data_IF_751286255402
#
_entry.id   IF_751286255402
#
_cell.length_a   1.000
_cell.length_b   1.000
_cell.length_c   1.000
_cell.angle_alpha   90.00
_cell.angle_beta   90.00
_cell.angle_gamma   90.00
#
_symmetry.space_group_name_H-M   'P 1'
#
loop_
_entity.id
_entity.type
_entity.pdbx_description
1 polymer ?
#
# COMPACT_ATOMS: atom_id res chain seq x y z
N UNK A 1 6.52 -23.10 17.85
CA UNK A 1 5.72 -22.09 19.07
C UNK A 1 4.67 -21.42 18.25
N UNK A 2 3.50 -22.07 18.31
CA UNK A 2 2.41 -21.44 17.85
C UNK A 2 1.79 -20.47 18.21
N UNK A 3 1.92 -19.72 17.66
CA UNK A 3 1.67 -18.27 17.93
C UNK A 3 0.01 -17.68 17.65
N UNK A 4 -0.44 -18.07 18.35
CA UNK A 4 -1.71 -17.85 18.37
C UNK A 4 -2.28 -16.30 18.50
N UNK A 5 -2.83 -16.03 16.47
CA UNK A 5 -3.67 -15.10 16.34
C UNK A 5 -4.56 -14.35 16.84
N UNK A 6 -4.32 -13.07 16.94
CA UNK A 6 -5.54 -12.31 17.81
C UNK A 6 -6.92 -12.64 16.90
N UNK A 7 -7.97 -12.90 17.53
CA UNK A 7 -9.23 -12.63 17.09
C UNK A 7 -9.76 -11.43 16.82
N UNK A 8 -10.65 -11.48 15.69
CA UNK A 8 -11.24 -9.57 15.29
C UNK A 8 -12.61 -9.56 16.49
N UNK A 9 -12.85 -8.18 17.17
CA UNK A 9 -13.90 -8.05 17.99
C UNK A 9 -15.08 -8.16 17.15
N UNK A 10 -15.32 -7.89 16.08
CA UNK A 10 -16.46 -7.51 15.31
C UNK A 10 -16.80 -8.41 14.49
N UNK A 11 -16.23 -9.56 13.72
CA UNK A 11 -16.00 -10.90 13.16
C UNK A 11 -16.12 -12.04 13.67
N UNK A 12 -14.74 -11.97 14.78
CA UNK A 12 -14.28 -13.26 15.64
C UNK A 12 -13.51 -14.12 14.34
N UNK A 13 -13.09 -13.59 13.42
CA UNK A 13 -12.45 -14.37 12.80
C UNK A 13 -10.98 -14.03 13.29
N UNK A 14 -9.78 -15.31 12.96
CA UNK A 14 -8.49 -14.85 13.21
C UNK A 14 -7.72 -13.29 11.85
N UNK A 15 -7.11 -13.07 12.98
CA UNK A 15 -6.53 -11.61 12.15
C UNK A 15 -4.26 -12.23 12.12
N UNK A 16 -4.72 -12.16 10.32
CA UNK A 16 -3.10 -12.52 10.10
C UNK A 16 -1.81 -11.65 10.65
N UNK A 17 -0.50 -12.31 10.76
CA UNK A 17 0.42 -11.87 11.29
C UNK A 17 1.13 -10.73 11.05
N UNK A 18 0.56 -9.82 10.26
CA UNK A 18 1.35 -8.76 9.35
C UNK A 18 0.20 -7.55 9.19
N UNK A 19 -1.14 -7.47 10.71
CA UNK A 19 -1.91 -6.37 10.47
C UNK A 19 -2.44 -6.49 11.65
N UNK A 20 -1.90 -6.11 13.32
CA UNK A 20 -2.70 -5.72 14.28
C UNK A 20 -3.34 -4.72 14.64
N UNK A 21 -4.33 -4.32 13.58
CA UNK A 21 -5.33 -3.44 13.18
C UNK A 21 -6.75 -3.06 12.52
N UNK A 22 -6.82 -4.67 11.64
CA UNK A 22 -7.61 -4.76 10.73
C UNK A 22 -8.33 -6.41 10.06
N UNK A 23 -9.71 -6.38 10.59
CA UNK A 23 -10.10 -7.36 9.86
C UNK A 23 -10.57 -7.44 8.65
N UNK A 24 -9.64 -8.18 8.16
CA UNK A 24 -9.94 -8.22 6.69
C UNK A 24 -12.01 -8.83 5.69
N UNK A 25 -12.16 -9.17 7.17
CA UNK A 25 -13.74 -9.61 6.69
C UNK A 25 -14.62 -8.51 6.82
N UNK A 26 -14.39 -7.34 7.76
CA UNK A 26 -15.37 -6.54 7.80
C UNK A 26 -15.29 -4.95 7.28
N UNK A 27 -13.94 -4.68 6.80
CA UNK A 27 -13.38 -3.45 5.81
C UNK A 27 -12.88 -3.92 4.86
N UNK A 28 -14.10 -4.89 3.66
CA UNK A 28 -13.73 -5.62 2.43
C UNK A 28 -13.17 -4.39 0.88
N UNK A 29 -13.11 -3.04 1.52
CA UNK A 29 -12.08 -2.04 0.40
C UNK A 29 -10.90 -2.06 0.44
N UNK A 30 -10.40 -2.77 1.84
CA UNK A 30 -8.64 -2.59 1.71
C UNK A 30 -8.42 -4.33 1.09
N UNK A 31 -8.94 -4.62 1.04
CA UNK A 31 -8.57 -6.10 0.42
C UNK A 31 -7.96 -6.81 -0.72
N UNK A 32 -8.45 -5.75 -1.46
CA UNK A 32 -7.98 -5.70 -3.00
C UNK A 32 -6.53 -4.76 -3.24
N UNK A 33 -6.37 -4.05 -2.06
CA UNK A 33 -5.17 -2.89 -1.93
C UNK A 33 -3.84 -3.90 -1.54
N UNK A 34 -4.16 -4.86 -0.74
CA UNK A 34 -3.12 -5.39 0.30
C UNK A 34 -3.25 -7.37 0.02
N UNK A 35 -3.68 -8.13 -1.06
CA UNK A 35 -3.65 -9.40 -1.08
C UNK A 35 -3.04 -9.87 -2.74
N UNK A 36 -1.79 -9.25 -2.45
CA UNK A 36 -1.21 -10.15 -3.64
C UNK A 36 0.72 -10.41 -2.92
N UNK A 37 0.54 -11.46 -2.67
CA UNK A 37 2.18 -11.86 -1.99
C UNK A 37 3.19 -11.99 -3.17
N UNK A 38 3.14 -11.43 -4.11
CA UNK A 38 3.89 -11.43 -5.07
C UNK A 38 4.66 -9.91 -5.86
N UNK A 39 4.07 -9.04 -5.48
CA UNK A 39 4.74 -7.97 -5.52
C UNK A 39 4.74 -6.77 -4.33
N UNK A 40 5.40 -6.37 -4.11
CA UNK A 40 5.58 -5.24 -3.09
C UNK A 40 4.41 -3.64 -3.99
N UNK A 41 3.63 -3.28 -3.53
CA UNK A 41 3.10 -2.46 -4.04
C UNK A 41 3.17 -1.29 -3.28
N UNK A 42 2.66 0.03 -4.31
CA UNK A 42 2.70 1.31 -3.73
C UNK A 42 1.59 1.11 -2.96
N UNK A 43 1.04 0.99 -2.02
CA UNK A 43 0.02 1.31 -0.86
C UNK A 43 -1.07 2.57 -1.44
N UNK A 44 -0.13 4.18 -0.81
CA UNK A 44 -0.50 5.10 -1.44
C UNK A 44 -1.39 5.05 -2.69
N UNK A 45 -0.49 4.64 -3.84
CA UNK A 45 -0.86 4.93 -5.37
C UNK A 45 -1.72 3.84 -5.45
N UNK A 46 -1.84 2.31 -4.75
CA UNK A 46 -2.80 1.71 -5.16
C UNK A 46 -4.43 1.94 -4.79
N UNK A 47 -3.95 2.59 -3.59
CA UNK A 47 -5.28 3.25 -2.78
C UNK A 47 -5.93 4.55 -3.38
N UNK A 48 -4.91 5.28 -4.41
CA UNK A 48 -5.71 6.56 -4.86
C UNK A 48 -6.33 6.21 -6.31
N UNK A 49 -5.51 5.11 -6.90
CA UNK A 49 -6.10 4.45 -8.37
C UNK A 49 -7.02 3.71 -8.19
N UNK A 50 -7.49 2.87 -7.04
CA UNK A 50 -8.44 1.75 -6.39
C UNK A 50 -7.97 0.56 -7.84
N UNK A 51 -6.45 0.46 -8.05
CA UNK A 51 -6.57 -0.82 -8.60
C UNK A 51 -4.59 -0.73 -8.78
N UNK A 52 -3.61 -2.31 -8.63
CA UNK A 52 -2.07 -1.99 -8.74
C UNK A 52 -2.04 -1.63 -9.73
N UNK A 53 -2.87 -2.35 -10.98
CA UNK A 53 -1.99 -1.97 -12.61
C UNK A 53 -2.45 -1.11 -13.11
N UNK A 54 -2.33 0.54 -12.45
CA UNK A 54 -2.24 1.75 -13.25
C UNK A 54 -0.65 1.64 -13.88
N UNK A 55 -0.41 2.11 -15.05
CA UNK A 55 0.63 2.38 -15.46
C UNK A 55 1.78 3.18 -14.88
N UNK A 56 1.17 4.19 -13.88
CA UNK A 56 1.56 5.34 -13.16
C UNK A 56 2.80 4.43 -12.21
N UNK A 57 1.89 3.22 -11.76
CA UNK A 57 2.47 2.65 -10.71
C UNK A 57 3.76 1.33 -11.08
N UNK A 58 3.29 1.30 -12.13
CA UNK A 58 4.59 0.74 -12.81
C UNK A 58 5.96 1.03 -13.20
N UNK A 59 5.88 2.45 -13.18
CA UNK A 59 6.90 3.56 -13.49
C UNK A 59 7.27 3.78 -12.25
N UNK A 60 6.77 3.84 -10.70
CA UNK A 60 6.89 4.35 -9.50
C UNK A 60 7.56 2.98 -9.29
N UNK A 61 6.86 1.64 -9.60
CA UNK A 61 8.03 0.57 -9.09
C UNK A 61 9.12 -0.04 -9.84
N UNK A 62 9.33 0.66 -11.19
CA UNK A 62 10.62 0.71 -11.51
C UNK A 62 11.74 1.73 -11.08
N UNK A 63 11.15 2.56 -10.61
CA UNK A 63 11.99 3.80 -10.40
C UNK A 63 12.75 3.34 -8.41
N UNK A 64 11.52 2.50 -7.86
CA UNK A 64 12.27 2.35 -6.40
C UNK A 64 12.88 0.98 -6.82
N UNK A 65 12.24 0.10 -7.99
CA UNK A 65 13.56 -1.15 -7.96
C UNK A 65 14.87 -0.71 -8.16
N UNK A 66 14.84 0.00 -9.26
CA UNK A 66 15.98 0.67 -10.17
C UNK A 66 16.56 1.63 -9.78
N UNK A 67 16.60 2.81 -9.01
CA UNK A 67 17.29 3.63 -8.23
C UNK A 67 17.01 3.64 -6.53
N UNK A 68 16.09 3.40 -5.79
CA UNK A 68 16.04 3.06 -4.39
C UNK A 68 16.66 2.29 -4.15
N UNK A 69 16.25 1.11 -4.72
CA UNK A 69 16.88 -0.23 -3.76
C UNK A 69 18.34 -0.19 -4.11
N UNK A 70 18.95 -0.05 -4.97
CA UNK A 70 20.36 0.40 -5.53
C UNK A 70 21.13 1.20 -3.99
N UNK A 71 20.43 2.32 -3.98
CA UNK A 71 21.50 3.40 -2.69
C UNK A 71 20.90 2.82 -1.38
N UNK A 72 21.30 2.82 -0.49
CA UNK A 72 21.12 2.85 1.05
C UNK A 72 20.41 3.87 2.02
N UNK A 73 20.66 5.14 1.29
CA UNK A 73 18.99 6.03 1.35
C UNK A 73 17.91 5.64 1.39
N UNK A 74 17.71 5.10 0.10
CA UNK A 74 16.73 4.25 -0.88
C UNK A 74 16.01 3.54 -0.17
N UNK A 75 17.06 2.45 0.53
CA UNK A 75 16.75 1.25 1.14
C UNK A 75 15.67 1.79 2.62
N UNK A 76 16.27 2.25 3.23
CA UNK A 76 15.85 3.32 4.16
C UNK A 76 14.27 3.67 4.45
N UNK A 77 14.38 4.69 2.75
CA UNK A 77 12.85 5.59 2.68
C UNK A 77 12.08 3.96 2.22
N UNK A 78 12.25 2.88 1.68
CA UNK A 78 11.32 1.97 1.06
C UNK A 78 10.96 1.53 2.35
N UNK A 79 11.80 1.02 3.57
CA UNK A 79 11.36 1.12 4.84
C UNK A 79 10.38 1.62 5.65
N UNK A 80 10.57 2.95 5.61
CA UNK A 80 9.81 3.82 6.09
C UNK A 80 8.74 3.88 5.71
N UNK A 81 8.41 4.33 4.48
CA UNK A 81 7.26 4.14 3.21
C UNK A 81 6.38 2.61 3.58
N UNK A 82 7.00 1.63 3.36
CA UNK A 82 6.24 0.33 4.11
C UNK A 82 5.30 0.09 5.59
N UNK A 83 6.20 0.60 6.38
CA UNK A 83 6.14 0.84 7.70
C UNK A 83 4.80 2.32 8.04
N UNK A 84 4.63 3.23 6.88
CA UNK A 84 4.02 4.38 7.36
C UNK A 84 2.64 4.20 6.77
N UNK A 85 3.23 3.45 5.54
CA UNK A 85 2.12 3.97 4.20
C UNK A 85 0.85 3.28 4.41
N UNK A 86 0.18 2.05 5.12
CA UNK A 86 -0.86 1.00 4.99
C UNK A 86 -2.01 1.85 6.21
N UNK A 87 -1.67 2.62 7.27
CA UNK A 87 -2.88 3.11 7.55
C UNK A 87 -2.94 4.39 6.66
N UNK A 88 -2.52 5.37 6.12
CA UNK A 88 -2.38 6.29 5.40
C UNK A 88 -3.18 5.76 4.00
N UNK A 89 -2.92 5.02 3.39
CA UNK A 89 -3.70 4.02 2.05
C UNK A 89 -4.91 4.21 2.76
N UNK A 90 -5.32 3.66 3.87
CA UNK A 90 -6.79 3.43 4.03
C UNK A 90 -7.70 4.83 4.16
N UNK A 91 -6.60 6.06 5.06
CA UNK A 91 -7.56 7.45 4.64
C UNK A 91 -7.78 7.59 3.33
N UNK A 92 -6.70 7.61 2.41
CA UNK A 92 -6.82 7.55 0.92
C UNK A 92 -8.02 7.39 0.39
N UNK A 93 -8.02 5.88 0.39
CA UNK A 93 -9.10 5.33 0.12
C UNK A 93 -10.27 5.45 0.53
N UNK A 94 -10.59 5.84 1.31
CA UNK A 94 -11.75 6.42 2.22
C UNK A 94 -12.42 8.26 1.63
N UNK A 95 -11.41 8.56 1.29
CA UNK A 95 -11.67 10.33 0.38
C UNK A 95 -11.46 10.22 -0.74
N UNK A 96 -12.40 10.51 -1.48
CA UNK A 96 -12.41 11.03 -2.79
C UNK A 96 -11.64 12.01 -3.31
N UNK A 97 -11.50 13.10 -2.19
CA UNK A 97 -10.28 14.32 -2.62
C UNK A 97 -8.90 13.58 -2.49
N UNK A 98 -9.25 13.03 -1.51
CA UNK A 98 -7.24 12.74 -1.41
C UNK A 98 -6.97 11.45 -2.61
N UNK A 99 -7.98 11.16 -2.81
CA UNK A 99 -7.74 10.26 -4.25
C UNK A 99 -7.33 10.61 -5.14
N UNK A 100 -8.34 11.95 -5.43
CA UNK A 100 -7.42 12.98 -6.23
C UNK A 100 -6.70 13.68 -6.45
N UNK A 101 -6.09 14.39 -5.32
CA UNK A 101 -5.16 15.12 -4.85
C UNK A 101 -3.54 14.00 -5.64
N UNK A 102 -3.48 12.34 -4.71
CA UNK A 102 -2.66 11.85 -5.09
C UNK A 102 -2.33 11.53 -6.39
N UNK A 103 -3.79 11.33 -7.12
CA UNK A 103 -3.88 10.92 -8.66
C UNK A 103 -3.17 12.30 -9.20
N UNK A 104 -3.38 13.59 -9.30
CA UNK A 104 -2.84 14.83 -9.41
C UNK A 104 -1.47 14.66 -8.98
N UNK A 105 -0.83 14.17 -7.97
CA UNK A 105 0.76 14.07 -7.76
C UNK A 105 1.66 13.45 -8.08
N UNK A 106 0.44 12.19 -8.90
CA UNK A 106 1.44 11.10 -9.15
C UNK A 106 1.23 11.05 -10.89
N UNK A 107 0.61 11.60 -11.32
CA UNK A 107 0.67 11.46 -12.80
C UNK A 107 1.96 12.19 -13.51
N UNK A 108 2.15 13.55 -12.98
CA UNK A 108 3.12 14.29 -13.54
C UNK A 108 4.46 13.46 -12.95
N UNK A 109 4.84 12.95 -11.82
CA UNK A 109 6.01 12.10 -10.85
C UNK A 109 6.11 10.85 -12.40
N UNK A 110 4.96 10.38 -12.71
CA UNK A 110 5.26 9.50 -13.93
C UNK A 110 5.88 9.64 -14.81
N UNK A 111 5.18 10.67 -15.08
CA UNK A 111 5.96 11.25 -16.34
C UNK A 111 7.37 11.50 -16.51
N UNK A 112 8.02 12.18 -15.21
CA UNK A 112 9.06 12.57 -15.06
C UNK A 112 10.08 11.64 -14.62
N UNK A 113 9.23 10.30 -14.36
CA UNK A 113 10.19 9.59 -13.70
C UNK A 113 10.27 8.00 -15.20
N UNK A 114 9.49 8.49 -16.58
CA UNK A 114 9.15 7.27 -17.10
C UNK A 114 10.56 7.40 -18.25
#
# INVERSE_FOLDING_TARGET
>A
MSHQLPKCPHCGKEMSEIGERFCWHCDNEAKEIYDDGQNPKCFIATAAFGTPFAEEIDVLRSFRDNRLRKSFLGRSFISFYYAVSPPIARIVSKSSLLKKITRAAIRPLARILR
#
